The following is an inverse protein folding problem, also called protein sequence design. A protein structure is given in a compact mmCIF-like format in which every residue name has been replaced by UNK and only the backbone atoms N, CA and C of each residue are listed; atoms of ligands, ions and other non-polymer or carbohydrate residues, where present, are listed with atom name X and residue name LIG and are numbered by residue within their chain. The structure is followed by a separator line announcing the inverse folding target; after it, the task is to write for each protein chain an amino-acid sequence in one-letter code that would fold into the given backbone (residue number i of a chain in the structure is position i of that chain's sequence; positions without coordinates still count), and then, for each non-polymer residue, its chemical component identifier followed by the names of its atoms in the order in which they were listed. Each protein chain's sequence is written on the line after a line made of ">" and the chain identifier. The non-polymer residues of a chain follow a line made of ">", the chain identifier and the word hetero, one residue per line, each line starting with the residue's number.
data_IF_868803068863
#
_entry.id   IF_868803068863
#
_cell.length_a   1.000
_cell.length_b   1.000
_cell.length_c   1.000
_cell.angle_alpha   90.00
_cell.angle_beta   90.00
_cell.angle_gamma   90.00
#
_symmetry.space_group_name_H-M   'P 1'
#
loop_
_entity.id
_entity.type
_entity.pdbx_description
1 polymer ?
#
# COMPACT_ATOMS: atom_id res chain seq x y z
N UNK A 1 15.60 -11.91 9.68
CA UNK A 1 15.94 -11.93 8.53
C UNK A 1 14.53 -11.01 8.39
N UNK A 2 15.22 -9.58 8.51
CA UNK A 2 13.74 -8.94 7.86
C UNK A 2 12.94 -9.00 6.55
N UNK A 3 11.62 -9.13 7.04
CA UNK A 3 10.96 -9.54 5.30
C UNK A 3 11.18 -8.28 4.81
N UNK A 4 11.40 -8.01 3.26
CA UNK A 4 11.65 -7.09 2.37
C UNK A 4 9.94 -6.88 2.06
N UNK A 5 9.15 -6.90 2.83
CA UNK A 5 7.90 -5.88 2.46
C UNK A 5 8.30 -4.81 2.28
N UNK A 6 7.04 -4.72 0.51
CA UNK A 6 7.65 -3.03 0.46
C UNK A 6 6.35 -2.48 0.82
N UNK A 7 5.03 -2.37 1.12
CA UNK A 7 4.34 -2.11 1.36
C UNK A 7 3.19 -2.42 2.85
N UNK A 8 3.08 -1.80 3.64
CA UNK A 8 2.52 -2.05 5.03
C UNK A 8 1.25 -1.59 4.69
N UNK A 9 0.14 -2.58 5.07
CA UNK A 9 -1.47 -2.22 5.25
C UNK A 9 -1.83 -1.91 6.38
N UNK A 10 -2.35 -0.83 6.56
CA UNK A 10 -3.02 -0.68 8.35
C UNK A 10 -4.42 -0.43 8.14
N UNK A 11 -5.02 -1.31 8.56
CA UNK A 11 -6.47 -1.28 8.88
C UNK A 11 -7.28 -1.52 10.26
N UNK A 12 -7.50 0.02 10.84
CA UNK A 12 -8.48 0.02 12.05
C UNK A 12 -10.32 0.13 11.58
N UNK A 13 -10.59 -0.03 12.55
CA UNK A 13 -12.47 -0.15 12.78
C UNK A 13 -12.74 1.15 11.42
N UNK A 14 -12.33 2.23 11.74
CA UNK A 14 -12.68 3.36 10.37
C UNK A 14 -12.41 2.89 9.10
N UNK A 15 -11.02 2.51 8.97
CA UNK A 15 -10.79 1.96 7.72
C UNK A 15 -11.93 0.91 6.93
N UNK A 16 -11.94 0.37 8.13
CA UNK A 16 -12.95 -0.99 7.69
C UNK A 16 -14.27 -0.66 6.97
N UNK A 17 -14.72 -0.01 8.08
CA UNK A 17 -16.33 1.10 7.90
C UNK A 17 -16.68 2.03 6.59
N UNK A 18 -15.45 2.70 6.40
CA UNK A 18 -14.94 3.82 5.40
C UNK A 18 -15.06 2.78 4.27
N UNK A 19 -14.28 1.75 4.10
CA UNK A 19 -13.71 0.29 2.72
C UNK A 19 -12.52 1.16 2.21
N UNK A 20 -11.77 2.11 3.07
CA UNK A 20 -10.17 2.57 2.66
C UNK A 20 -9.45 1.57 3.64
N UNK A 21 -8.09 2.02 2.90
CA UNK A 21 -6.85 1.10 3.88
C UNK A 21 -5.45 1.81 3.39
N UNK A 22 -5.25 2.32 4.57
CA UNK A 22 -3.82 2.69 4.82
C UNK A 22 -2.44 2.40 4.51
N UNK A 23 -2.03 2.64 3.59
CA UNK A 23 -0.76 2.56 2.56
C UNK A 23 0.61 3.09 3.12
N UNK A 24 1.63 2.60 3.84
CA UNK A 24 2.82 3.01 4.76
C UNK A 24 4.20 1.85 3.06
N UNK A 25 4.90 2.82 3.18
CA UNK A 25 5.90 1.58 2.66
C UNK A 25 6.90 1.77 3.60
N UNK A 26 7.65 0.60 3.50
CA UNK A 26 8.94 0.28 4.09
C UNK A 26 9.91 1.75 4.46
N UNK A 27 10.25 2.22 3.82
CA UNK A 27 10.88 3.65 4.44
C UNK A 27 10.39 4.33 5.54
N UNK A 28 8.89 4.01 6.00
CA UNK A 28 8.54 4.88 7.08
C UNK A 28 7.44 5.97 6.05
N UNK A 29 7.34 6.08 4.70
CA UNK A 29 6.88 6.91 4.03
C UNK A 29 5.49 6.83 3.88
N UNK A 30 4.36 7.47 4.58
CA UNK A 30 3.27 7.10 4.04
C UNK A 30 2.35 7.44 2.62
N UNK A 31 1.95 6.67 2.40
CA UNK A 31 1.44 6.70 0.50
C UNK A 31 -0.11 7.36 1.30
N UNK A 32 -0.51 7.10 2.44
CA UNK A 32 -1.88 7.85 2.72
C UNK A 32 -3.01 6.65 2.58
N UNK A 33 -4.50 7.14 2.64
CA UNK A 33 -5.21 6.33 2.89
C UNK A 33 -6.14 6.21 1.38
N UNK A 34 -6.16 4.65 1.02
CA UNK A 34 -6.68 5.07 -0.32
C UNK A 34 -7.97 3.73 -0.30
N UNK A 35 -8.81 3.95 -1.81
CA UNK A 35 -9.91 2.39 -1.19
C UNK A 35 -9.29 1.33 -1.49
N UNK A 36 -9.60 0.23 -1.24
CA UNK A 36 -8.76 -1.13 -1.54
C UNK A 36 -8.82 -1.38 -3.23
N UNK A 37 -9.83 -0.80 -3.89
CA UNK A 37 -9.22 -1.23 -5.34
C UNK A 37 -8.26 -0.23 -5.98
N UNK A 38 -8.17 0.82 -5.66
CA UNK A 38 -6.94 1.93 -5.64
C UNK A 38 -5.98 0.83 -5.48
N UNK A 39 -5.95 0.67 -4.21
CA UNK A 39 -4.44 0.00 -3.93
C UNK A 39 -4.17 -1.27 -4.33
N UNK A 40 -5.44 -2.08 -5.17
CA UNK A 40 -5.38 -3.26 -5.90
C UNK A 40 -4.47 -2.91 -7.36
N UNK A 41 -5.16 -1.92 -7.95
CA UNK A 41 -4.53 -1.50 -9.11
C UNK A 41 -3.44 -0.59 -9.05
N UNK A 42 -2.86 -0.20 -7.89
CA UNK A 42 -1.31 0.27 -7.54
C UNK A 42 -0.77 -0.58 -7.47
N UNK A 43 -1.01 -1.75 -6.73
CA UNK A 43 0.23 -2.94 -6.86
C UNK A 43 -0.04 -3.58 -8.23
N UNK A 44 -1.27 -4.24 -8.98
CA UNK A 44 -1.08 -4.20 -10.30
C UNK A 44 0.29 -3.68 -11.10
N UNK A 45 -0.24 -2.28 -11.23
CA UNK A 45 0.70 -1.28 -12.01
C UNK A 45 2.48 -1.07 -11.67
N UNK A 46 2.25 -1.61 -10.19
CA UNK A 46 4.11 -1.99 -9.90
C UNK A 46 4.77 -3.54 -10.03
N UNK A 47 3.74 -4.04 -9.57
CA UNK A 47 4.03 -5.57 -10.59
C UNK A 47 3.99 -6.01 -12.20
N UNK A 48 3.82 -4.74 -12.64
CA UNK A 48 3.78 -4.92 -14.28
C UNK A 48 4.91 -3.91 -14.57
N UNK A 49 5.41 -2.81 -14.07
CA UNK A 49 6.58 -2.33 -13.97
C UNK A 49 8.00 -3.03 -13.10
N UNK A 50 7.66 -4.01 -12.79
CA UNK A 50 8.69 -5.60 -11.77
C UNK A 50 9.36 -4.42 -11.17
N UNK A 51 8.54 -3.45 -10.31
CA UNK A 51 9.08 -3.15 -8.89
C UNK A 51 10.17 -1.97 -9.16
N UNK A 52 10.15 -0.92 -10.39
CA UNK A 52 11.18 -0.12 -10.29
C UNK A 52 10.00 0.86 -9.72
N UNK A 53 8.64 1.08 -9.48
CA UNK A 53 7.50 2.16 -8.90
C UNK A 53 7.25 1.86 -7.47
N UNK A 54 8.22 2.11 -6.62
CA UNK A 54 8.18 1.99 -5.24
C UNK A 54 7.75 3.51 -5.02
N UNK A 55 6.75 3.82 -4.68
CA UNK A 55 5.73 5.14 -4.16
C UNK A 55 6.74 5.78 -3.30
N UNK A 56 7.73 6.28 -3.59
CA UNK A 56 8.99 7.37 -2.87
C UNK A 56 8.12 8.45 -2.19
#
# INVERSE_FOLDING_TARGET
>A
TLERIPYLLVLGDREVEEGTVNVRTRSGKNVGTMSIDAFIDLVKAAVAERGRYIVE
#
